data_IF_076224163679
#
_entry.id   IF_076224163679
#
_cell.length_a   1.000
_cell.length_b   1.000
_cell.length_c   1.000
_cell.angle_alpha   90.00
_cell.angle_beta   90.00
_cell.angle_gamma   90.00
#
_symmetry.space_group_name_H-M   'P 1'
#
loop_
_entity.id
_entity.type
_entity.pdbx_description
1 polymer ?
#
# COMPACT_ATOMS: atom_id res chain seq x y z
N UNK A 1 33.97 15.55 5.02
CA UNK A 1 32.82 16.24 4.23
C UNK A 1 31.94 14.87 4.02
N UNK A 2 30.59 14.58 4.85
CA UNK A 2 29.59 13.58 4.47
C UNK A 2 29.18 13.25 2.99
N UNK A 3 28.98 12.08 2.75
CA UNK A 3 27.52 11.67 2.43
C UNK A 3 27.23 10.13 2.67
N UNK A 4 27.23 9.49 3.77
CA UNK A 4 26.65 8.36 3.97
C UNK A 4 25.15 8.62 3.18
N UNK A 5 25.27 7.37 1.78
CA UNK A 5 24.21 6.91 1.53
C UNK A 5 23.88 5.72 0.72
N UNK A 6 24.05 4.12 1.58
CA UNK A 6 23.91 2.77 0.63
C UNK A 6 22.69 2.04 1.30
N UNK A 7 21.38 2.43 0.79
CA UNK A 7 20.38 1.68 1.27
C UNK A 7 20.32 0.47 0.05
N UNK A 8 21.19 -0.87 0.30
CA UNK A 8 21.39 -2.02 0.00
C UNK A 8 20.82 -2.73 1.22
N UNK A 9 19.46 -3.45 0.27
CA UNK A 9 18.72 -4.33 0.80
C UNK A 9 16.85 -4.57 0.72
N UNK A 10 16.79 -5.81 -0.11
CA UNK A 10 15.55 -6.66 -0.23
C UNK A 10 14.25 -6.01 -0.57
N UNK A 11 13.61 -5.98 -1.55
CA UNK A 11 12.82 -5.71 -2.12
C UNK A 11 11.51 -5.71 -1.01
N UNK A 12 10.83 -5.49 0.03
CA UNK A 12 9.66 -5.32 0.47
C UNK A 12 8.97 -4.31 1.34
N UNK A 13 8.83 -3.46 0.70
CA UNK A 13 8.93 -1.35 0.94
C UNK A 13 7.88 -0.99 0.65
N UNK A 14 6.71 -1.86 -0.13
CA UNK A 14 4.96 -1.50 0.15
C UNK A 14 4.69 -1.31 1.67
N UNK A 15 4.42 0.06 2.18
CA UNK A 15 3.85 0.47 3.17
C UNK A 15 2.84 -0.57 3.85
N UNK A 16 2.98 -1.79 4.80
CA UNK A 16 1.88 -2.64 5.03
C UNK A 16 0.92 -1.85 5.75
N UNK A 17 0.32 -1.42 4.52
CA UNK A 17 -0.94 -1.21 5.58
C UNK A 17 -2.33 -2.07 6.63
N UNK A 18 -2.42 -1.03 7.22
CA UNK A 18 -2.91 -1.69 8.89
C UNK A 18 -4.51 -1.37 8.71
N UNK A 19 -5.21 -2.41 8.87
CA UNK A 19 -6.54 -2.36 8.75
C UNK A 19 -7.09 -1.93 10.25
N UNK A 20 -7.85 -0.53 9.79
CA UNK A 20 -8.65 -0.62 11.30
C UNK A 20 -9.31 -1.00 12.06
N UNK A 21 -10.37 -2.28 11.25
CA UNK A 21 -11.17 -2.84 12.16
C UNK A 21 -10.01 -3.70 12.97
N UNK A 22 -9.41 -4.58 12.58
CA UNK A 22 -8.84 -6.20 13.44
C UNK A 22 -7.30 -5.61 13.56
N UNK A 23 -6.48 -4.73 13.25
CA UNK A 23 -5.26 -4.30 13.13
C UNK A 23 -4.12 -5.42 12.37
N UNK A 24 -4.70 -6.01 11.60
CA UNK A 24 -3.95 -6.57 10.88
C UNK A 24 -3.67 -6.37 9.70
N UNK A 25 -2.08 -6.26 9.52
CA UNK A 25 -1.29 -5.82 8.32
C UNK A 25 -1.46 -6.67 7.10
N UNK A 26 -2.57 -7.98 7.08
CA UNK A 26 -2.56 -9.08 5.97
C UNK A 26 -3.64 -8.03 4.75
N UNK A 27 -3.47 -7.22 4.23
CA UNK A 27 -4.14 -6.16 3.73
C UNK A 27 -3.68 -6.03 2.08
N UNK A 28 -4.53 -6.02 0.96
CA UNK A 28 -4.18 -5.61 -0.42
C UNK A 28 -4.89 -4.58 -0.90
N UNK A 29 -4.05 -3.87 -1.75
CA UNK A 29 -4.90 -2.77 -2.51
C UNK A 29 -5.93 -3.26 -3.43
N UNK A 30 -7.30 -3.24 -3.63
CA UNK A 30 -8.22 -3.82 -4.13
C UNK A 30 -8.67 -2.92 -5.06
N UNK A 31 -8.76 -1.96 -4.67
CA UNK A 31 -9.10 -0.47 -6.12
C UNK A 31 -8.02 1.23 -5.72
N UNK A 32 -7.34 1.15 -6.68
CA UNK A 32 -7.24 2.69 -6.65
C UNK A 32 -8.21 3.79 -6.58
N UNK A 33 -9.55 3.47 -7.15
CA UNK A 33 -11.02 4.61 -6.70
C UNK A 33 -11.56 3.67 -5.82
N UNK A 34 -11.77 4.27 -4.25
CA UNK A 34 -12.95 4.23 -3.82
C UNK A 34 -14.39 4.89 -3.93
N UNK A 35 -15.20 4.67 -3.09
CA UNK A 35 -16.07 5.57 -3.18
C UNK A 35 -16.09 7.08 -3.73
N UNK A 36 -15.08 7.68 -2.75
CA UNK A 36 -14.61 8.91 -3.06
C UNK A 36 -13.32 8.98 -3.84
N UNK A 37 -13.24 9.87 -4.73
CA UNK A 37 -12.59 10.00 -5.84
C UNK A 37 -10.54 9.89 -4.79
N UNK A 38 -10.79 10.60 -3.74
CA UNK A 38 -9.82 10.82 -3.22
C UNK A 38 -8.87 9.47 -2.78
N UNK A 39 -9.87 8.77 -2.40
CA UNK A 39 -9.70 7.10 -1.77
C UNK A 39 -9.18 6.36 -2.76
N UNK A 40 -8.74 5.68 -1.83
CA UNK A 40 -8.32 3.71 -2.21
C UNK A 40 -8.80 3.09 -1.79
N UNK A 41 -8.75 1.70 -2.30
CA UNK A 41 -9.94 0.80 -1.23
C UNK A 41 -8.69 -0.36 -0.88
N UNK A 42 -8.62 -0.64 -0.05
CA UNK A 42 -8.11 -2.11 0.52
C UNK A 42 -9.09 -3.49 1.24
N UNK A 43 -8.51 -4.10 0.85
CA UNK A 43 -9.09 -5.12 1.69
C UNK A 43 -8.29 -6.08 2.25
N UNK A 44 -8.86 -6.36 3.75
CA UNK A 44 -8.38 -7.43 4.65
C UNK A 44 -8.85 -8.34 4.53
N UNK A 45 -7.43 -9.74 4.55
CA UNK A 45 -7.55 -10.88 4.01
C UNK A 45 -7.62 -11.60 5.58
N UNK A 46 -7.69 -10.90 6.69
CA UNK A 46 -7.99 -11.19 7.85
C UNK A 46 -9.43 -11.43 8.63
N UNK A 47 -9.75 -9.56 8.43
CA UNK A 47 -11.13 -10.01 8.71
C UNK A 47 -12.24 -9.56 8.11
N UNK A 48 -12.01 -10.46 6.59
CA UNK A 48 -12.13 -10.04 5.24
C UNK A 48 -13.12 -8.85 5.07
N UNK A 49 -12.97 -7.74 5.67
CA UNK A 49 -13.42 -6.53 5.52
C UNK A 49 -12.64 -5.90 4.68
N UNK A 50 -13.58 -4.65 4.02
CA UNK A 50 -13.14 -3.65 2.74
C UNK A 50 -12.98 -2.27 3.87
N UNK A 51 -11.66 -1.45 3.67
CA UNK A 51 -11.73 -0.23 3.81
C UNK A 51 -10.94 0.64 2.87
N UNK A 52 -11.11 1.83 2.93
CA UNK A 52 -10.66 2.86 2.51
C UNK A 52 -9.70 3.64 3.31
N UNK A 53 -8.72 4.43 2.33
CA UNK A 53 -7.77 5.28 2.86
C UNK A 53 -7.81 6.78 1.94
N UNK A 54 -7.51 7.85 2.13
CA UNK A 54 -7.22 8.83 1.27
C UNK A 54 -5.89 8.46 0.97
N UNK A 55 -6.03 9.02 -0.65
CA UNK A 55 -4.89 9.49 -1.56
C UNK A 55 -3.65 9.67 -1.14
N UNK A 56 -2.46 9.31 -0.77
CA UNK A 56 -0.74 9.86 -0.55
C UNK A 56 -0.01 9.42 -1.60
N UNK A 57 1.41 10.37 -1.48
CA UNK A 57 2.33 9.62 -2.88
C UNK A 57 2.71 8.32 -2.87
N UNK A 58 2.93 7.65 -1.68
CA UNK A 58 3.30 6.34 -1.09
C UNK A 58 2.22 5.04 -1.99
N UNK A 59 1.34 5.18 -1.76
CA UNK A 59 0.31 4.27 -2.31
C UNK A 59 0.22 3.84 -3.84
N UNK A 60 0.32 5.49 -4.82
CA UNK A 60 0.38 5.64 -6.12
C UNK A 60 1.91 5.14 -6.57
N UNK A 61 2.87 5.01 -5.84
CA UNK A 61 4.06 4.80 -6.17
C UNK A 61 4.62 3.06 -6.20
N UNK A 62 3.71 2.97 -5.01
CA UNK A 62 3.35 1.33 -4.94
C UNK A 62 2.35 0.77 -5.82
N UNK A 63 1.26 1.28 -6.44
CA UNK A 63 0.66 0.65 -7.33
C UNK A 63 1.37 0.82 -9.16
N UNK A 64 2.00 1.92 -9.14
CA UNK A 64 3.13 2.15 -10.26
C UNK A 64 4.08 0.77 -10.08
N UNK A 65 4.66 0.46 -9.05
CA UNK A 65 5.57 -0.96 -9.43
C UNK A 65 5.10 -2.01 -8.82
N UNK A 66 3.70 -2.48 -8.93
CA UNK A 66 3.15 -3.48 -8.94
C UNK A 66 2.43 -3.89 -10.27
N UNK A 67 1.61 -2.59 -10.80
CA UNK A 67 1.63 -2.61 -12.67
C UNK A 67 2.85 -2.87 -13.22
N UNK A 68 4.16 -2.29 -13.28
CA UNK A 68 5.05 -2.88 -14.12
C UNK A 68 5.89 -4.37 -13.88
N UNK A 69 5.16 -4.91 -12.90
CA UNK A 69 5.62 -6.20 -12.61
C UNK A 69 4.42 -7.25 -12.92
N UNK A 70 3.42 -6.84 -13.42
CA UNK A 70 2.34 -7.53 -14.11
C UNK A 70 2.98 -8.59 -15.32
N UNK A 71 2.59 -9.08 -15.78
CA UNK A 71 3.49 -10.26 -17.12
C UNK A 71 2.24 -9.63 -17.98
#
# INVERSE_FOLDING_TARGET
YNKSNKRDSESEVGARVMCPFCGSTNTELFSLFGQQLLTVQYYCNSCHTPFERIKDDDVLDDYAARKENRP
#
